data_IF_143914367601
#
_entry.id   IF_143914367601
#
_cell.length_a   1.000
_cell.length_b   1.000
_cell.length_c   1.000
_cell.angle_alpha   90.00
_cell.angle_beta   90.00
_cell.angle_gamma   90.00
#
_symmetry.space_group_name_H-M   'P 1'
#
loop_
_entity.id
_entity.type
_entity.pdbx_description
1 polymer ?
#
# COMPACT_ATOMS: atom_id res chain seq x y z
N UNK A 1 -16.04 -17.70 -16.79
CA UNK A 1 -14.78 -17.25 -17.43
C UNK A 1 -14.49 -15.66 -16.39
N UNK A 2 -13.43 -16.44 -15.59
CA UNK A 2 -12.74 -15.64 -15.07
C UNK A 2 -11.52 -14.71 -15.14
N UNK A 3 -11.19 -14.48 -16.75
CA UNK A 3 -10.36 -13.85 -17.15
C UNK A 3 -11.17 -12.34 -17.27
N UNK A 4 -11.96 -12.32 -17.44
CA UNK A 4 -12.34 -10.97 -17.14
C UNK A 4 -12.82 -10.03 -16.01
N UNK A 5 -11.92 -10.46 -15.37
CA UNK A 5 -12.51 -9.79 -13.97
C UNK A 5 -11.03 -8.15 -13.60
N UNK A 6 -11.43 -7.30 -13.57
CA UNK A 6 -10.48 -6.15 -13.54
C UNK A 6 -10.34 -5.20 -12.32
N UNK A 7 -9.10 -4.62 -11.47
CA UNK A 7 -9.38 -3.89 -10.35
C UNK A 7 -9.11 -2.50 -10.59
N UNK A 8 -9.52 -1.31 -10.65
CA UNK A 8 -8.66 -0.21 -10.51
C UNK A 8 -9.09 1.23 -9.24
N UNK A 9 -8.60 1.87 -9.35
CA UNK A 9 -9.18 2.95 -8.04
C UNK A 9 -8.95 4.50 -8.88
N UNK A 10 -10.10 5.44 -8.22
CA UNK A 10 -9.87 6.78 -8.92
C UNK A 10 -10.24 7.86 -7.52
N UNK A 11 -8.93 8.58 -7.76
CA UNK A 11 -9.51 10.05 -6.66
C UNK A 11 -10.45 10.61 -6.81
N UNK A 12 -11.12 10.72 -5.28
CA UNK A 12 -12.51 11.53 -5.14
C UNK A 12 -12.57 12.84 -4.91
N UNK A 13 -12.90 13.57 -5.36
CA UNK A 13 -12.87 14.86 -5.59
C UNK A 13 -13.83 14.98 -3.86
N UNK A 14 -14.85 14.14 -3.83
CA UNK A 14 -15.08 14.20 -1.95
C UNK A 14 -15.31 12.77 -1.28
N UNK A 15 -15.43 12.94 -0.08
CA UNK A 15 -14.74 11.15 0.73
C UNK A 15 -16.42 10.87 0.54
N UNK A 16 -16.04 9.49 0.26
CA UNK A 16 -17.20 8.56 -0.13
C UNK A 16 -18.08 8.83 -1.47
N UNK A 17 -17.61 9.84 -2.62
CA UNK A 17 -18.17 9.71 -4.52
C UNK A 17 -17.32 8.87 -5.03
N UNK A 18 -18.43 8.27 -5.92
CA UNK A 18 -17.73 7.76 -6.86
C UNK A 18 -16.44 8.80 -7.95
N UNK A 19 -15.59 8.10 -8.44
CA UNK A 19 -14.43 9.25 -9.10
C UNK A 19 -15.54 8.69 -10.83
N UNK A 20 -14.46 9.53 -11.58
CA UNK A 20 -15.38 9.73 -12.98
C UNK A 20 -14.65 8.45 -13.61
N UNK A 21 -13.29 8.84 -13.00
CA UNK A 21 -11.86 8.09 -14.06
C UNK A 21 -11.80 6.81 -12.84
N UNK A 22 -11.07 5.54 -13.55
CA UNK A 22 -10.56 4.51 -12.80
C UNK A 22 -9.29 3.95 -13.44
N UNK A 23 -8.50 4.12 -12.69
CA UNK A 23 -6.85 3.70 -13.19
C UNK A 23 -6.83 2.07 -12.74
N UNK A 24 -5.98 1.87 -14.04
CA UNK A 24 -6.61 0.13 -13.75
C UNK A 24 -4.96 -0.49 -13.38
N UNK A 25 -5.52 -1.85 -12.24
CA UNK A 25 -4.22 -2.37 -11.83
C UNK A 25 -4.26 -3.71 -12.35
N UNK A 26 -2.99 -4.21 -12.00
CA UNK A 26 -3.08 -6.49 -12.62
C UNK A 26 -3.08 -6.78 -11.46
N UNK A 27 -4.15 -6.41 -10.62
CA UNK A 27 -4.38 -6.81 -9.32
C UNK A 27 -3.78 -8.55 -9.03
N UNK A 28 -3.36 -8.66 -8.22
CA UNK A 28 -3.07 -10.31 -8.00
C UNK A 28 -4.08 -11.25 -7.20
N UNK A 29 -5.16 -10.24 -6.41
CA UNK A 29 -6.33 -10.89 -5.37
C UNK A 29 -7.57 -10.19 -5.45
N UNK A 30 -8.30 -10.47 -5.20
CA UNK A 30 -9.59 -10.07 -4.90
C UNK A 30 -10.00 -10.08 -3.12
N UNK A 31 -9.76 -9.19 -2.40
CA UNK A 31 -9.96 -9.48 -0.83
C UNK A 31 -11.15 -8.31 -0.61
N UNK A 32 -12.08 -7.78 -1.10
CA UNK A 32 -12.76 -6.63 -0.86
C UNK A 32 -14.07 -7.21 -0.24
N UNK A 33 -14.44 -7.21 0.83
CA UNK A 33 -15.00 -7.66 1.60
C UNK A 33 -16.38 -6.50 2.63
N UNK A 34 -17.25 -6.45 2.44
CA UNK A 34 -18.26 -5.47 3.39
C UNK A 34 -18.38 -5.93 4.47
N UNK A 35 -18.25 -5.06 5.45
CA UNK A 35 -19.09 -5.34 6.71
C UNK A 35 -20.22 -4.65 7.29
N UNK A 36 -21.58 -5.68 7.47
CA UNK A 36 -22.61 -5.52 7.64
C UNK A 36 -22.71 -5.95 9.64
N UNK A 37 -23.47 -4.48 10.42
CA UNK A 37 -23.81 -5.29 11.94
C UNK A 37 -25.15 -5.73 12.02
N UNK A 38 -25.84 -6.04 12.45
CA UNK A 38 -27.22 -6.71 12.92
C UNK A 38 -27.62 -6.06 14.16
N UNK A 39 -28.22 -5.39 14.35
CA UNK A 39 -28.40 -4.45 15.83
C UNK A 39 -30.29 -5.53 16.01
N UNK A 40 -30.29 -6.73 17.00
CA UNK A 40 -31.53 -7.35 17.54
C UNK A 40 -31.87 -6.72 18.71
N UNK A 41 -33.27 -6.72 18.09
CA UNK A 41 -33.72 -6.21 20.10
C UNK A 41 -34.48 -7.77 20.58
N UNK A 42 -33.75 -8.21 21.96
CA UNK A 42 -34.18 -9.40 22.39
C UNK A 42 -35.16 -8.95 23.60
N UNK A 43 -36.51 -9.03 23.96
CA UNK A 43 -37.06 -9.23 25.04
C UNK A 43 -37.92 -10.18 25.65
N UNK A 44 -38.62 -9.94 26.95
CA UNK A 44 -39.12 -11.14 27.12
C UNK A 44 -40.37 -11.40 26.88
N UNK A 45 -41.03 -12.58 26.62
CA UNK A 45 -42.39 -12.63 25.76
C UNK A 45 -42.97 -14.20 26.42
N UNK A 46 -43.76 -14.43 26.68
CA UNK A 46 -44.28 -15.90 26.73
C UNK A 46 -44.50 -16.68 25.77
N UNK A 47 -44.07 -17.75 25.41
CA UNK A 47 -44.14 -18.84 24.39
C UNK A 47 -43.06 -18.16 22.67
N UNK A 48 -42.31 -17.38 23.18
CA UNK A 48 -40.65 -17.00 22.56
C UNK A 48 -40.06 -18.62 22.39
N UNK A 49 -39.87 -19.23 21.12
CA UNK A 49 -38.33 -20.07 21.11
C UNK A 49 -37.08 -19.51 20.11
N UNK A 50 -37.34 -18.00 20.48
CA UNK A 50 -35.97 -17.16 19.43
C UNK A 50 -36.49 -16.12 19.33
N UNK A 51 -34.76 -15.45 18.95
CA UNK A 51 -35.44 -14.03 18.99
C UNK A 51 -35.87 -14.05 17.15
N UNK A 52 -37.18 -12.75 17.24
CA UNK A 52 -37.89 -12.09 16.07
C UNK A 52 -37.05 -12.01 14.99
N UNK A 53 -37.91 -12.01 13.79
CA UNK A 53 -37.07 -11.84 12.59
C UNK A 53 -37.31 -10.16 12.21
N UNK A 54 -38.72 -9.97 12.69
CA UNK A 54 -39.03 -8.43 12.24
C UNK A 54 -38.66 -6.96 13.53
N UNK A 55 -37.19 -8.07 14.29
CA UNK A 55 -36.74 -6.64 15.57
C UNK A 55 -35.18 -6.45 14.91
N UNK A 56 -34.70 -6.56 13.65
CA UNK A 56 -33.92 -6.78 13.33
C UNK A 56 -33.32 -5.48 12.55
N UNK A 57 -32.41 -4.45 12.53
CA UNK A 57 -32.11 -3.43 11.69
C UNK A 57 -30.34 -4.39 11.71
N UNK A 58 -30.38 -3.83 9.83
CA UNK A 58 -28.82 -4.10 8.93
C UNK A 58 -28.28 -2.79 9.23
N UNK A 59 -26.80 -2.62 9.80
CA UNK A 59 -26.01 -1.72 9.11
C UNK A 59 -25.31 -1.40 8.74
N UNK A 60 -24.83 -0.12 7.73
CA UNK A 60 -23.68 -0.49 7.10
C UNK A 60 -22.49 -0.36 8.14
N UNK A 61 -21.17 -1.01 7.88
CA UNK A 61 -20.24 -0.80 8.60
C UNK A 61 -19.28 0.09 7.68
N UNK A 62 -19.15 -0.23 6.45
CA UNK A 62 -18.62 0.17 5.53
C UNK A 62 -17.37 -1.32 5.07
N UNK A 63 -16.25 -1.50 4.67
CA UNK A 63 -15.53 -2.64 4.80
C UNK A 63 -13.84 -2.50 4.39
N UNK A 64 -13.25 -3.44 4.33
CA UNK A 64 -11.99 -3.15 3.88
C UNK A 64 -11.36 -4.01 2.53
N UNK A 65 -10.23 -3.62 2.08
CA UNK A 65 -9.74 -4.72 0.79
C UNK A 65 -8.33 -4.09 0.57
N UNK A 66 -7.82 -4.85 -0.24
CA UNK A 66 -6.35 -4.36 -0.68
C UNK A 66 -6.28 -4.90 -2.36
N UNK A 67 -5.49 -3.73 -2.60
CA UNK A 67 -5.07 -3.95 -4.18
C UNK A 67 -3.56 -4.54 -4.06
N UNK A 68 -3.00 -5.51 -4.02
CA UNK A 68 -1.77 -6.49 -4.72
C UNK A 68 -1.53 -6.23 -5.79
N UNK A 69 -0.44 -5.88 -6.23
CA UNK A 69 0.32 -6.17 -7.46
C UNK A 69 1.23 -5.83 -8.25
N UNK A 70 2.06 -6.24 -9.40
CA UNK A 70 3.49 -6.00 -9.16
C UNK A 70 3.52 -4.32 -9.78
N UNK A 71 4.87 -3.63 -9.15
CA UNK A 71 4.82 -2.69 -9.18
C UNK A 71 5.32 -2.21 -10.09
N UNK A 72 4.78 -1.70 -11.09
CA UNK A 72 5.09 -1.04 -12.83
C UNK A 72 6.02 0.31 -12.73
N UNK A 73 6.84 0.52 -13.40
CA UNK A 73 7.76 1.86 -13.74
C UNK A 73 7.08 2.74 -14.54
N UNK A 74 5.85 2.80 -14.91
CA UNK A 74 4.83 3.79 -15.35
C UNK A 74 3.65 3.53 -14.86
N UNK A 75 2.76 4.88 -14.89
CA UNK A 75 0.94 4.16 -13.87
C UNK A 75 0.78 4.09 -12.41
N UNK A 76 2.03 3.87 -11.49
CA UNK A 76 1.91 3.38 -9.99
C UNK A 76 1.08 4.50 -9.19
N UNK A 77 1.87 6.30 -9.62
CA UNK A 77 1.86 6.86 -8.87
C UNK A 77 0.75 7.01 -7.85
N UNK A 78 -0.85 7.35 -8.78
CA UNK A 78 -1.73 7.23 -7.84
C UNK A 78 -2.43 6.52 -6.45
N UNK A 79 -1.64 4.85 -6.74
CA UNK A 79 -1.56 3.94 -5.95
C UNK A 79 -0.30 4.18 -4.24
N UNK A 80 0.58 4.68 -5.07
CA UNK A 80 2.00 5.39 -4.17
C UNK A 80 1.44 6.39 -3.57
N UNK A 81 0.66 7.42 -4.10
CA UNK A 81 -0.08 8.41 -3.46
C UNK A 81 -1.29 8.30 -2.29
N UNK A 82 -1.78 7.18 -2.07
CA UNK A 82 -2.62 6.60 -1.34
C UNK A 82 -1.60 6.31 0.17
N UNK A 83 -0.60 5.43 -0.26
CA UNK A 83 0.28 5.05 0.60
C UNK A 83 1.13 6.31 1.94
N UNK A 84 1.18 7.46 0.96
CA UNK A 84 2.01 8.01 1.37
C UNK A 84 1.19 9.47 1.86
N UNK A 85 2.22 10.44 3.05
CA UNK A 85 0.96 11.49 3.91
C UNK A 85 1.51 12.67 2.91
N UNK A 86 2.15 13.05 2.15
CA UNK A 86 2.73 13.94 1.69
C UNK A 86 3.17 13.75 0.14
N UNK A 87 2.49 14.63 -1.33
CA UNK A 87 2.93 14.37 -2.30
C UNK A 87 3.41 15.84 -2.83
N UNK A 88 4.31 15.55 -3.60
CA UNK A 88 4.84 16.78 -4.34
C UNK A 88 4.92 16.14 -6.16
N UNK A 89 4.01 16.61 -6.97
CA UNK A 89 4.37 16.03 -8.48
C UNK A 89 4.77 17.03 -9.01
N UNK A 90 5.44 17.23 -9.76
CA UNK A 90 6.08 17.42 -10.99
C UNK A 90 6.30 17.15 -12.00
N UNK A 91 5.78 17.40 -13.42
CA UNK A 91 6.07 17.17 -14.68
C UNK A 91 6.63 18.34 -15.32
N UNK A 92 7.59 17.79 -15.73
CA UNK A 92 8.68 18.73 -16.74
C UNK A 92 9.08 17.93 -17.69
N UNK A 93 9.28 18.38 -18.94
CA UNK A 93 9.92 17.59 -20.17
C UNK A 93 9.07 16.36 -20.91
N UNK A 94 7.94 16.26 -20.37
CA UNK A 94 7.38 15.21 -20.73
C UNK A 94 7.86 13.59 -19.65
N UNK A 95 8.93 13.71 -18.65
CA UNK A 95 8.78 13.19 -17.14
C UNK A 95 8.22 13.80 -16.12
N UNK A 96 7.45 13.05 -15.73
CA UNK A 96 6.24 13.21 -13.79
C UNK A 96 7.81 12.53 -12.93
N UNK A 97 8.14 13.26 -12.32
CA UNK A 97 8.53 12.55 -11.02
C UNK A 97 7.44 12.95 -9.92
N UNK A 98 7.26 12.41 -8.74
CA UNK A 98 6.72 12.12 -7.73
C UNK A 98 7.56 11.81 -6.50
N UNK A 99 7.40 12.78 -5.66
CA UNK A 99 7.85 13.04 -4.48
C UNK A 99 7.33 13.03 -3.39
N UNK A 100 6.66 11.10 -2.76
CA UNK A 100 6.33 11.06 -1.67
C UNK A 100 6.93 10.75 -0.25
N UNK A 101 6.78 11.31 0.55
CA UNK A 101 6.90 11.64 2.01
C UNK A 101 6.14 11.51 3.11
N UNK A 102 6.41 10.29 4.18
CA UNK A 102 5.76 10.18 5.45
C UNK A 102 6.04 12.23 6.55
N UNK A 103 4.61 11.82 7.12
CA UNK A 103 4.91 13.27 7.68
C UNK A 103 3.69 13.35 9.00
N UNK A 104 3.84 14.08 9.94
CA UNK A 104 3.19 14.22 11.26
C UNK A 104 1.82 13.95 11.08
N UNK A 105 1.18 14.95 10.06
CA UNK A 105 -0.21 14.97 9.09
C UNK A 105 -0.40 14.64 7.85
N UNK A 106 -1.07 13.56 7.55
CA UNK A 106 -1.64 12.76 6.64
C UNK A 106 -2.75 13.49 5.81
N UNK A 107 -2.20 14.35 4.46
CA UNK A 107 -2.86 14.70 3.49
C UNK A 107 -3.18 13.68 2.64
N UNK A 108 -2.99 12.27 2.58
CA UNK A 108 -3.45 11.44 1.82
C UNK A 108 -5.38 11.36 1.15
N UNK A 109 -5.23 11.52 -0.23
CA UNK A 109 -6.50 11.68 -0.81
C UNK A 109 -7.04 10.12 -0.36
N UNK A 110 -8.90 10.51 -0.55
CA UNK A 110 -9.35 9.57 -0.57
C UNK A 110 -9.92 8.80 -2.05
N UNK A 111 -9.88 7.77 -2.35
CA UNK A 111 -10.24 6.82 -3.49
C UNK A 111 -11.43 6.28 -3.53
N UNK A 112 -12.20 6.11 -4.75
CA UNK A 112 -12.88 4.99 -5.35
C UNK A 112 -12.86 3.78 -5.42
N UNK A 113 -13.10 2.38 -5.36
CA UNK A 113 -12.12 1.47 -6.00
C UNK A 113 -13.44 0.45 -6.84
N UNK A 114 -13.38 0.40 -7.84
CA UNK A 114 -14.04 -0.77 -8.75
C UNK A 114 -14.04 -1.67 -9.00
N UNK A 115 -13.94 -3.08 -8.68
CA UNK A 115 -13.86 -4.39 -8.69
C UNK A 115 -15.00 -4.74 -9.35
N UNK A 116 -14.61 -5.54 -10.50
CA UNK A 116 -15.51 -6.32 -12.10
C UNK A 116 -15.33 -7.86 -11.66
N UNK A 117 -16.46 -8.36 -11.04
CA UNK A 117 -16.32 -9.63 -11.06
C UNK A 117 -17.17 -10.50 -11.82
N UNK A 118 -16.26 -11.27 -13.19
CA UNK A 118 -17.09 -11.66 -13.82
C UNK A 118 -17.97 -13.32 -13.54
N UNK A 119 -19.37 -13.37 -13.79
CA UNK A 119 -20.15 -14.41 -13.42
C UNK A 119 -19.75 -15.42 -13.97
N UNK A 120 -20.77 -16.86 -13.94
CA UNK A 120 -20.44 -17.95 -14.71
C UNK A 120 -21.10 -17.76 -15.62
N UNK A 121 -22.10 -16.91 -16.22
CA UNK A 121 -22.78 -16.78 -17.40
C UNK A 121 -22.72 -16.14 -17.82
N UNK A 122 -21.30 -15.19 -17.83
CA UNK A 122 -20.33 -14.01 -19.07
C UNK A 122 -21.41 -12.68 -18.20
N UNK A 123 -22.00 -12.08 -17.11
CA UNK A 123 -22.24 -11.15 -16.44
C UNK A 123 -21.13 -11.16 -16.13
N UNK A 124 -21.59 -9.59 -15.80
CA UNK A 124 -20.26 -8.74 -15.05
C UNK A 124 -20.91 -7.73 -14.14
N UNK A 125 -20.15 -8.02 -13.15
CA UNK A 125 -20.99 -6.74 -12.15
C UNK A 125 -20.09 -6.03 -10.98
N UNK A 126 -19.79 -4.40 -11.60
CA UNK A 126 -19.02 -4.21 -10.89
C UNK A 126 -19.44 -3.80 -9.59
N UNK A 127 -18.44 -3.84 -8.21
CA UNK A 127 -18.30 -3.23 -6.86
C UNK A 127 -17.87 -1.95 -7.42
N UNK A 128 -18.48 -1.04 -6.58
CA UNK A 128 -17.59 -0.04 -6.42
C UNK A 128 -17.48 0.87 -4.64
N UNK A 129 -16.80 0.59 -4.41
CA UNK A 129 -16.36 0.60 -2.98
C UNK A 129 -16.08 2.60 -3.04
N UNK A 130 -16.62 2.87 -1.82
CA UNK A 130 -16.19 4.33 -1.51
C UNK A 130 -15.77 4.95 -0.57
N UNK A 131 -15.05 6.01 -0.95
CA UNK A 131 -14.42 6.28 0.58
C UNK A 131 -12.81 5.49 1.06
N UNK A 132 -12.71 4.97 0.31
CA UNK A 132 -11.36 3.98 0.48
C UNK A 132 -10.15 5.02 0.76
N UNK A 133 -9.14 4.32 1.91
CA UNK A 133 -8.45 5.12 2.37
C UNK A 133 -7.41 4.33 3.01
N UNK A 134 -6.21 4.64 2.58
CA UNK A 134 -5.32 3.70 2.87
C UNK A 134 -4.95 3.46 4.07
N UNK A 135 -4.80 2.43 4.85
CA UNK A 135 -4.80 2.03 5.91
C UNK A 135 -3.15 1.51 6.54
N UNK A 136 -2.64 0.61 5.71
CA UNK A 136 -1.54 -0.50 5.76
C UNK A 136 -0.65 -0.43 4.13
N UNK A 137 0.36 -0.49 4.32
CA UNK A 137 1.19 -1.02 3.06
C UNK A 137 2.19 -1.57 2.70
N UNK A 138 2.84 -2.64 1.97
CA UNK A 138 3.95 -3.01 2.04
C UNK A 138 4.56 -3.36 0.65
N UNK A 139 5.90 -3.10 0.72
CA UNK A 139 6.76 -3.42 -0.72
C UNK A 139 7.64 -4.43 -0.60
N UNK A 140 7.85 -4.96 -1.35
CA UNK A 140 8.52 -6.07 -1.12
C UNK A 140 9.28 -6.73 -3.19
N UNK A 141 10.76 -6.65 -2.72
CA UNK A 141 11.19 -7.44 -3.79
C UNK A 141 12.67 -7.78 -3.34
N UNK A 142 12.44 -9.06 -3.73
CA UNK A 142 13.33 -10.64 -3.67
C UNK A 142 14.06 -11.14 -5.24
N UNK A 143 14.62 -12.11 -4.89
CA UNK A 143 15.38 -12.70 -5.92
C UNK A 143 15.09 -13.49 -6.73
N UNK A 144 14.66 -13.82 -8.25
CA UNK A 144 13.73 -14.29 -8.79
C UNK A 144 12.09 -13.89 -8.99
N UNK A 145 12.09 -12.84 -8.36
CA UNK A 145 10.39 -12.21 -8.26
C UNK A 145 10.38 -10.76 -8.95
N UNK A 146 9.35 -10.45 -9.28
CA UNK A 146 8.69 -9.02 -9.10
C UNK A 146 8.85 -8.10 -8.31
N UNK A 147 8.83 -7.17 -7.99
CA UNK A 147 8.76 -5.91 -7.01
C UNK A 147 7.28 -5.98 -6.74
N UNK A 148 6.59 -5.75 -5.34
CA UNK A 148 5.08 -5.97 -5.19
C UNK A 148 4.97 -4.94 -4.38
N UNK A 149 3.85 -4.09 -4.37
CA UNK A 149 3.12 -3.65 -4.01
C UNK A 149 2.00 -3.72 -3.54
N UNK A 150 1.63 -4.20 -1.94
CA UNK A 150 0.24 -4.43 -1.08
C UNK A 150 -0.42 -3.10 -0.96
N UNK A 151 -1.37 -2.50 -0.81
CA UNK A 151 -2.09 -1.31 -0.34
C UNK A 151 -3.66 -1.74 -0.21
N UNK A 152 -3.56 -1.53 1.84
CA UNK A 152 -4.97 -2.21 2.38
C UNK A 152 -5.25 -0.45 2.64
N UNK A 153 -7.30 -0.96 2.09
CA UNK A 153 -7.60 0.33 2.29
C UNK A 153 -8.83 -0.37 3.27
N UNK A 154 -9.06 0.94 3.78
CA UNK A 154 -10.44 1.13 4.73
C UNK A 154 -11.48 2.02 3.61
N UNK A 155 -12.61 1.21 3.52
CA UNK A 155 -14.09 1.66 2.45
C UNK A 155 -15.28 2.25 3.38
N UNK A 156 -15.58 3.54 2.98
CA UNK A 156 -17.17 4.21 3.63
C UNK A 156 -18.30 3.34 2.93
N UNK A 157 -18.43 2.65 2.14
CA UNK A 157 -19.75 2.00 1.72
C UNK A 157 -19.55 1.12 0.33
N UNK A 158 -20.75 0.49 -0.33
CA UNK A 158 -20.39 -0.11 -1.50
C UNK A 158 -21.63 -0.26 -2.45
N UNK A 159 -21.58 0.26 -3.40
CA UNK A 159 -22.77 -0.07 -4.74
C UNK A 159 -22.32 -1.11 -5.51
N UNK A 160 -23.43 -1.79 -5.90
CA UNK A 160 -22.97 -2.33 -7.32
C UNK A 160 -23.75 -2.40 -8.44
N UNK A 161 -23.29 -2.52 -9.71
CA UNK A 161 -23.84 -2.55 -10.94
C UNK A 161 -23.80 -3.82 -11.60
N UNK A 162 -25.21 -4.27 -12.80
CA UNK A 162 -24.98 -5.22 -13.76
C UNK A 162 -25.18 -4.11 -14.87
N UNK A 163 -25.25 -3.01 -15.07
CA UNK A 163 -25.93 -2.31 -16.17
C UNK A 163 -24.24 -1.98 -16.53
N UNK A 164 -24.25 -2.41 -18.26
CA UNK A 164 -22.44 -2.35 -18.47
C UNK A 164 -22.25 -0.44 -18.71
N UNK A 165 -23.55 -0.11 -18.84
CA UNK A 165 -23.18 1.47 -19.39
C UNK A 165 -22.84 1.51 -17.94
N UNK A 166 -23.07 1.43 -16.76
CA UNK A 166 -22.75 1.65 -15.46
C UNK A 166 -20.74 1.23 -15.01
N UNK A 167 -20.66 0.08 -16.24
CA UNK A 167 -19.27 -0.24 -15.55
C UNK A 167 -18.27 0.63 -15.81
N UNK A 168 -17.34 1.30 -15.18
CA UNK A 168 -15.99 2.70 -15.88
C UNK A 168 -14.95 1.21 -16.60
N UNK A 169 -14.74 1.76 -17.66
CA UNK A 169 -13.51 0.59 -17.82
C UNK A 169 -12.04 1.13 -17.25
N UNK A 170 -11.14 0.19 -16.92
CA UNK A 170 -10.31 0.61 -16.19
C UNK A 170 -8.81 1.17 -17.01
N UNK A 171 -8.72 2.47 -16.96
CA UNK A 171 -7.44 2.91 -17.84
C UNK A 171 -6.09 2.36 -17.63
N UNK A 172 -5.17 2.19 -18.86
CA UNK A 172 -3.92 1.37 -18.16
C UNK A 172 -3.14 2.11 -18.54
N UNK A 173 -1.73 2.55 -18.13
CA UNK A 173 -0.71 2.98 -18.77
C UNK A 173 -0.45 2.54 -20.70
N UNK A 174 0.33 2.99 -21.37
CA UNK A 174 0.53 2.59 -22.62
C UNK A 174 1.51 2.14 -22.75
N UNK A 175 2.19 2.15 -21.83
CA UNK A 175 3.59 0.90 -21.89
C UNK A 175 3.95 1.54 -20.62
N UNK A 176 4.41 0.28 -19.71
CA UNK A 176 4.71 0.17 -18.45
C UNK A 176 5.30 -1.21 -17.99
N UNK A 177 5.79 -1.68 -17.26
CA UNK A 177 6.67 -3.00 -17.00
C UNK A 177 7.27 -3.06 -15.84
N UNK A 178 6.77 -3.78 -14.86
CA UNK A 178 6.78 -4.53 -13.81
C UNK A 178 8.48 -3.79 -13.49
N UNK A 179 8.89 -3.18 -12.08
CA UNK A 179 10.29 -3.61 -11.71
C UNK A 179 10.56 -5.07 -11.19
N UNK A 180 11.59 -5.33 -11.54
CA UNK A 180 12.50 -6.62 -11.03
C UNK A 180 13.50 -6.47 -10.22
N UNK A 181 13.88 -7.95 -9.50
CA UNK A 181 15.33 -7.66 -8.37
C UNK A 181 16.53 -7.48 -9.32
N UNK A 182 16.88 -7.61 -10.99
CA UNK A 182 17.94 -7.48 -11.52
C UNK A 182 18.33 -6.20 -11.72
N UNK A 183 17.71 -5.15 -11.34
CA UNK A 183 17.55 -3.39 -11.34
C UNK A 183 17.56 -2.86 -10.21
N UNK A 184 17.34 -3.63 -9.13
CA UNK A 184 16.98 -3.18 -7.55
C UNK A 184 18.96 -3.51 -6.89
N UNK A 185 18.62 -2.37 -6.25
CA UNK A 185 20.07 -1.97 -5.49
C UNK A 185 19.69 -1.75 -3.97
N UNK A 186 20.11 -2.31 -3.10
CA UNK A 186 19.81 -2.37 -1.53
C UNK A 186 20.93 -1.49 -1.58
N UNK A 187 21.19 -0.36 -0.48
CA UNK A 187 22.44 0.39 -0.01
C UNK A 187 22.24 0.32 1.57
N UNK A 188 23.15 0.10 2.63
CA UNK A 188 22.64 0.39 4.19
C UNK A 188 23.83 0.89 3.73
N UNK A 189 23.96 1.45 5.03
CA UNK A 189 24.53 2.85 5.83
C UNK A 189 24.82 3.03 7.01
N UNK A 190 26.21 2.84 7.59
CA UNK A 190 26.52 2.97 9.11
C UNK A 190 27.74 4.27 9.13
N UNK A 191 27.44 5.41 9.77
CA UNK A 191 28.23 6.62 10.42
C UNK A 191 28.33 6.91 8.99
N UNK A 192 26.89 7.35 7.57
CA UNK A 192 27.27 7.68 6.58
C UNK A 192 28.42 7.45 5.82
N UNK A 193 28.97 5.79 5.69
CA UNK A 193 29.36 4.70 4.87
C UNK A 193 28.55 3.84 4.53
N UNK A 194 28.77 3.78 3.31
CA UNK A 194 27.98 2.01 3.01
C UNK A 194 28.66 0.91 3.80
N UNK A 195 27.50 0.03 3.68
CA UNK A 195 28.11 -1.28 3.95
C UNK A 195 28.01 -2.63 3.02
N UNK A 196 29.18 -3.00 2.60
CA UNK A 196 28.62 -3.72 1.61
C UNK A 196 28.11 -4.95 2.30
N UNK A 197 26.71 -5.22 1.56
CA UNK A 197 26.07 -6.68 1.78
C UNK A 197 25.19 -6.99 0.57
N UNK A 198 25.64 -7.94 0.59
CA UNK A 198 25.11 -9.02 -0.55
C UNK A 198 23.57 -9.28 -0.11
N UNK A 199 22.48 -8.32 -0.85
CA UNK A 199 21.00 -8.46 -0.48
C UNK A 199 20.32 -9.49 -1.22
N UNK A 200 19.39 -10.59 -0.65
CA UNK A 200 18.70 -11.32 -1.78
C UNK A 200 17.14 -10.75 -1.62
N UNK A 201 16.42 -10.41 -0.38
CA UNK A 201 15.55 -9.56 0.03
C UNK A 201 15.03 -8.32 0.52
N UNK A 202 14.35 -7.96 0.24
CA UNK A 202 13.70 -6.42 1.15
C UNK A 202 12.58 -6.29 0.95
N UNK A 203 12.08 -6.06 2.17
CA UNK A 203 10.66 -5.55 2.73
C UNK A 203 10.57 -4.60 3.48
N UNK A 204 9.82 -3.56 2.92
CA UNK A 204 9.17 -1.91 3.67
C UNK A 204 7.71 -2.43 4.35
N UNK A 205 7.46 -2.14 5.19
CA UNK A 205 5.86 -1.87 5.33
C UNK A 205 5.80 -0.41 6.47
N UNK A 206 4.46 0.21 6.05
CA UNK A 206 3.96 0.53 6.98
C UNK A 206 2.09 0.54 7.51
N UNK A 207 2.61 0.77 8.82
CA UNK A 207 1.07 1.26 9.42
C UNK A 207 0.88 2.38 9.34
N UNK A 208 -0.55 3.30 8.76
CA UNK A 208 -0.91 4.58 8.95
C UNK A 208 -1.51 5.06 10.15
N UNK A 209 -1.50 4.24 11.27
CA UNK A 209 -1.87 4.63 12.55
C UNK A 209 -3.82 4.87 12.19
N UNK A 210 -4.13 4.64 11.39
CA UNK A 210 -5.40 5.55 11.17
C UNK A 210 -7.03 4.64 11.86
N UNK A 211 -7.74 5.49 12.24
CA UNK A 211 -8.87 5.46 12.82
C UNK A 211 -9.96 5.00 12.06
N UNK A 212 -10.50 4.41 11.50
CA UNK A 212 -11.11 3.60 10.47
C UNK A 212 -12.78 3.61 11.55
N UNK A 213 -12.90 2.98 12.65
CA UNK A 213 -13.85 3.20 13.06
C UNK A 213 -14.66 4.16 13.49
N UNK A 214 -14.75 5.07 13.25
CA UNK A 214 -15.50 6.60 13.19
C UNK A 214 -16.43 6.38 12.53
N UNK A 215 -17.40 6.08 13.61
CA UNK A 215 -19.11 6.43 13.65
C UNK A 215 -19.62 7.49 14.69
N UNK A 216 -20.61 8.29 14.82
CA UNK A 216 -21.57 8.99 15.29
C UNK A 216 -23.05 8.57 15.68
N UNK A 217 -23.40 9.34 16.67
CA UNK A 217 -24.97 9.36 16.62
C UNK A 217 -25.26 10.85 16.10
N UNK A 218 -25.70 10.56 14.75
CA UNK A 218 -26.18 11.92 13.33
C UNK A 218 -26.90 11.42 13.05
N UNK A 219 -28.25 10.73 13.18
CA UNK A 219 -29.34 9.84 11.96
C UNK A 219 -28.27 9.47 10.61
N UNK A 220 -27.29 9.00 10.53
CA UNK A 220 -26.20 8.38 9.20
C UNK A 220 -25.67 7.46 10.00
N UNK A 221 -25.42 6.11 9.14
CA UNK A 221 -24.84 5.09 9.79
C UNK A 221 -23.30 5.19 8.98
N UNK A 222 -23.09 5.79 7.86
CA UNK A 222 -21.87 5.89 7.31
C UNK A 222 -20.83 6.38 8.34
N UNK A 223 -19.70 5.53 8.56
CA UNK A 223 -18.27 6.40 8.73
C UNK A 223 -17.90 7.32 8.59
N UNK A 224 -17.35 8.43 9.37
CA UNK A 224 -16.37 9.36 8.74
C UNK A 224 -15.04 8.82 8.26
N UNK A 225 -14.65 9.41 7.68
CA UNK A 225 -13.16 9.08 7.22
C UNK A 225 -12.25 9.45 8.18
N UNK A 226 -11.69 7.63 7.25
CA UNK A 226 -10.27 7.75 8.90
C UNK A 226 -9.43 8.99 8.92
N UNK A 227 -8.86 9.28 10.06
CA UNK A 227 -8.07 10.10 10.50
C UNK A 227 -7.07 9.39 11.24
N UNK A 228 -5.89 10.37 11.25
CA UNK A 228 -4.94 9.40 11.96
C UNK A 228 -4.62 9.67 13.72
N UNK A 229 -4.60 8.61 14.25
CA UNK A 229 -5.25 8.41 15.44
C UNK A 229 -3.90 7.91 16.44
N UNK A 230 -3.08 7.53 15.99
CA UNK A 230 -1.50 6.21 16.71
C UNK A 230 -0.55 7.14 15.69
N UNK A 231 0.86 7.23 15.81
CA UNK A 231 2.04 7.33 15.37
C UNK A 231 1.99 5.83 14.91
N UNK A 232 1.92 6.59 13.21
CA UNK A 232 2.12 5.63 12.55
C UNK A 232 3.87 4.77 12.56
N UNK A 233 3.64 2.91 12.21
CA UNK A 233 4.67 2.29 12.70
C UNK A 233 5.16 2.19 11.24
N UNK A 234 6.61 1.95 10.98
CA UNK A 234 7.33 1.33 9.66
C UNK A 234 8.34 0.43 10.30
N UNK A 235 8.26 -0.25 9.37
CA UNK A 235 9.07 -2.00 9.93
C UNK A 235 9.67 -2.22 8.58
N UNK A 236 10.87 -3.31 8.74
CA UNK A 236 11.31 -4.12 7.39
C UNK A 236 12.74 -4.79 7.56
N UNK A 237 12.49 -5.62 6.99
CA UNK A 237 13.40 -6.15 6.68
C UNK A 237 14.44 -6.31 5.65
N UNK A 238 15.87 -6.79 5.89
CA UNK A 238 16.64 -7.03 4.58
C UNK A 238 17.40 -8.29 5.35
N UNK A 239 17.23 -9.04 4.40
CA UNK A 239 18.06 -10.68 4.10
C UNK A 239 18.89 -10.58 3.04
N UNK A 240 20.17 -11.25 3.53
CA UNK A 240 21.10 -11.40 2.70
C UNK A 240 22.73 -12.38 3.40
N UNK A 241 23.55 -12.56 2.16
CA UNK A 241 24.43 -13.31 2.87
C UNK A 241 25.50 -12.26 4.07
N UNK A 242 25.62 -13.44 5.29
CA UNK A 242 26.43 -12.77 6.11
C UNK A 242 28.03 -13.27 5.70
N UNK A 243 28.66 -11.73 5.78
CA UNK A 243 30.13 -11.92 4.81
C UNK A 243 30.91 -11.01 5.98
N UNK A 244 32.38 -10.79 6.27
CA UNK A 244 33.44 -10.25 7.09
C UNK A 244 32.73 -8.36 7.13
N UNK A 245 32.45 -7.87 5.86
CA UNK A 245 32.03 -6.63 5.27
C UNK A 245 30.60 -6.16 5.64
N UNK A 246 29.63 -7.49 5.84
CA UNK A 246 28.91 -7.06 6.57
C UNK A 246 28.38 -7.00 8.44
N UNK A 247 29.33 -7.67 8.75
CA UNK A 247 30.09 -7.75 10.48
C UNK A 247 29.41 -6.51 11.29
N UNK A 248 29.92 -5.03 10.59
CA UNK A 248 29.48 -3.71 11.01
C UNK A 248 27.72 -3.32 11.32
N UNK A 249 27.13 -4.76 10.37
CA UNK A 249 25.51 -4.44 10.76
C UNK A 249 24.94 -4.92 11.79
N UNK A 250 25.27 -6.33 12.28
CA UNK A 250 25.43 -6.65 13.61
C UNK A 250 25.95 -6.11 14.79
N UNK A 251 27.10 -5.50 14.31
CA UNK A 251 27.84 -4.17 15.87
C UNK A 251 26.72 -3.30 15.87
N UNK A 252 26.35 -2.78 14.93
CA UNK A 252 25.47 -1.43 14.89
C UNK A 252 23.80 -2.48 15.86
N UNK A 253 23.22 -3.24 15.70
CA UNK A 253 22.42 -4.10 15.97
C UNK A 253 22.46 -3.81 18.18
N UNK A 254 23.69 -4.81 17.87
CA UNK A 254 24.08 -4.80 19.17
C UNK A 254 23.96 -3.70 19.98
N UNK A 255 24.57 -3.05 19.21
CA UNK A 255 24.68 -1.21 20.22
C UNK A 255 23.74 -0.59 20.15
N UNK A 256 22.63 -0.85 19.25
CA UNK A 256 21.45 -0.25 19.12
C UNK A 256 21.64 1.03 18.29
N UNK A 257 22.65 1.04 17.33
CA UNK A 257 23.38 2.38 16.86
C UNK A 257 21.89 2.73 15.56
N UNK A 258 21.86 4.13 14.79
CA UNK A 258 20.95 4.29 14.13
C UNK A 258 22.15 4.51 12.29
N UNK A 259 21.20 3.79 11.28
CA UNK A 259 21.53 3.63 10.53
C UNK A 259 20.90 3.84 9.09
N UNK A 260 21.23 3.79 8.33
CA UNK A 260 20.26 4.72 7.02
C UNK A 260 19.69 2.81 5.86
N UNK A 261 18.96 3.06 5.49
CA UNK A 261 18.54 1.91 4.13
C UNK A 261 18.30 3.28 2.65
N UNK A 262 18.82 3.01 2.27
CA UNK A 262 18.19 3.20 0.62
C UNK A 262 17.65 2.09 -0.41
N UNK A 263 16.64 1.92 -0.79
CA UNK A 263 16.12 1.09 -1.86
C UNK A 263 16.17 1.53 -3.67
N UNK A 264 17.22 1.57 -4.54
CA UNK A 264 16.81 1.79 -5.68
C UNK A 264 16.17 1.14 -6.55
N UNK A 265 15.20 1.20 -7.27
CA UNK A 265 14.70 0.22 -8.59
C UNK A 265 15.28 1.26 -10.12
N UNK A 266 15.52 0.15 -11.24
CA UNK A 266 15.59 0.81 -12.10
C UNK A 266 14.78 0.09 -13.35
N UNK A 267 13.92 1.45 -13.72
CA UNK A 267 12.87 0.67 -15.06
C UNK A 267 13.58 0.40 -16.10
N UNK A 268 12.37 -0.47 -16.93
CA UNK A 268 13.13 -0.59 -18.21
C UNK A 268 12.40 0.16 -19.01
N UNK A 269 11.36 1.26 -18.67
CA UNK A 269 11.08 2.48 -19.26
C UNK A 269 12.33 3.69 -19.06
N UNK A 270 13.20 4.15 -20.32
CA UNK A 270 14.16 5.25 -20.18
C UNK A 270 13.88 6.22 -18.76
N UNK A 271 14.69 6.30 -18.31
CA UNK A 271 14.55 7.10 -17.18
C UNK A 271 13.64 7.31 -16.14
N UNK A 272 12.80 6.07 -16.32
CA UNK A 272 12.14 5.27 -14.87
C UNK A 272 12.55 4.98 -13.89
N UNK A 273 12.33 5.25 -12.43
CA UNK A 273 12.78 4.87 -11.29
C UNK A 273 12.18 5.07 -10.03
N UNK A 274 12.20 4.11 -9.37
CA UNK A 274 11.42 4.35 -7.50
C UNK A 274 12.71 4.41 -7.34
N UNK A 275 12.71 5.27 -5.69
CA UNK A 275 13.96 5.21 -4.79
C UNK A 275 13.58 5.38 -3.25
N UNK A 276 13.64 4.68 -2.52
CA UNK A 276 12.96 5.23 -1.23
C UNK A 276 14.44 4.61 -0.42
N UNK A 277 14.36 6.07 0.59
CA UNK A 277 15.33 6.48 1.15
C UNK A 277 14.73 6.51 2.84
N UNK A 278 15.42 5.32 3.71
CA UNK A 278 14.73 5.89 4.96
C UNK A 278 16.67 6.23 6.06
N UNK A 279 16.32 7.77 6.14
CA UNK A 279 17.38 8.09 6.62
C UNK A 279 17.93 7.44 7.86
N UNK A 280 17.05 6.99 8.90
CA UNK A 280 17.16 6.88 10.32
C UNK A 280 16.44 5.21 10.52
N UNK A 281 17.08 4.24 10.50
CA UNK A 281 16.72 2.97 11.37
C UNK A 281 17.34 2.66 11.94
N UNK A 282 16.71 1.34 12.75
CA UNK A 282 17.76 1.16 13.91
C UNK A 282 17.10 -0.95 13.42
N UNK A 283 17.93 -1.16 13.67
CA UNK A 283 17.88 -3.17 13.53
C UNK A 283 17.42 -3.25 14.91
N UNK A 284 16.45 -4.13 14.76
CA UNK A 284 16.27 -4.94 15.63
C UNK A 284 16.06 -6.90 15.61
N UNK A 285 17.03 -6.89 14.95
CA UNK A 285 17.34 -8.25 14.30
C UNK A 285 17.82 -9.61 15.38
N UNK A 286 18.46 -10.31 14.76
CA UNK A 286 18.99 -11.60 15.60
C UNK A 286 20.47 -11.97 14.88
N UNK A 287 20.56 -13.03 15.80
CA UNK A 287 22.24 -12.93 14.89
C UNK A 287 22.29 -13.93 13.64
N UNK A 288 23.54 -13.62 12.90
CA UNK A 288 23.84 -14.27 12.01
C UNK A 288 23.03 -15.99 12.69
N UNK A 289 22.78 -16.48 11.56
CA UNK A 289 22.50 -18.20 11.41
C UNK A 289 23.61 -18.94 10.29
N UNK A 290 24.23 -20.08 10.72
CA UNK A 290 25.08 -20.92 10.01
C UNK A 290 24.26 -22.34 9.86
N UNK A 291 24.37 -22.58 8.73
CA UNK A 291 23.99 -23.87 8.23
C UNK A 291 24.90 -24.79 7.62
N UNK A 292 24.60 -26.10 7.83
CA UNK A 292 25.43 -27.27 7.52
C UNK A 292 25.40 -27.32 5.57
N UNK A 293 24.29 -27.05 5.00
CA UNK A 293 24.41 -27.12 3.55
C UNK A 293 23.96 -26.04 3.05
N UNK A 294 23.74 -25.13 3.55
CA UNK A 294 23.83 -23.47 3.08
C UNK A 294 24.75 -22.24 3.60
N UNK A 295 24.67 -21.24 2.51
CA UNK A 295 25.84 -19.84 3.34
C UNK A 295 25.23 -19.41 4.88
N UNK A 296 25.86 -18.97 5.40
CA UNK A 296 25.41 -18.48 6.78
C UNK A 296 24.36 -17.18 5.79
N UNK A 297 23.55 -16.80 6.68
CA UNK A 297 22.30 -15.48 6.22
C UNK A 297 22.29 -14.65 7.32
N UNK A 298 22.10 -13.34 7.07
CA UNK A 298 21.97 -12.39 8.23
C UNK A 298 20.38 -11.92 7.88
N UNK A 299 19.74 -12.16 8.65
CA UNK A 299 18.59 -11.88 8.82
C UNK A 299 18.04 -10.17 9.73
N UNK A 300 18.29 -9.03 9.03
CA UNK A 300 18.32 -7.72 9.38
C UNK A 300 17.03 -6.95 9.60
N UNK A 301 15.70 -7.43 10.76
CA UNK A 301 14.52 -6.71 10.76
C UNK A 301 15.12 -5.45 10.84
N UNK A 302 14.74 -4.40 10.54
CA UNK A 302 14.88 -2.92 11.37
C UNK A 302 13.30 -2.31 11.36
N UNK A 303 13.04 -1.26 12.19
CA UNK A 303 11.80 -0.30 12.64
C UNK A 303 12.35 1.66 11.84
N UNK A 304 11.99 1.59 11.07
CA UNK A 304 12.31 3.06 10.64
C UNK A 304 11.71 4.19 12.02
N UNK A 305 12.87 5.03 12.02
CA UNK A 305 12.71 6.03 12.94
C UNK A 305 12.64 7.63 12.80
N UNK A 306 11.54 8.58 13.04
CA UNK A 306 11.99 9.78 12.79
C UNK A 306 13.36 10.09 12.99
N UNK A 307 13.66 11.07 12.03
CA UNK A 307 15.32 11.35 12.39
C UNK A 307 15.50 12.59 13.50
N UNK A 308 14.34 12.95 13.21
CA UNK A 308 14.34 14.31 14.22
C UNK A 308 14.95 15.25 13.46
N UNK A 309 15.09 15.46 12.59
CA UNK A 309 15.91 16.87 11.54
C UNK A 309 14.79 17.36 11.02
N UNK A 310 14.55 18.82 11.43
CA UNK A 310 13.21 19.70 10.61
C UNK A 310 13.47 19.28 8.93
N UNK A 311 12.49 19.03 8.36
CA UNK A 311 12.20 19.21 6.74
C UNK A 311 12.80 17.64 6.25
N UNK A 312 13.12 16.57 7.04
CA UNK A 312 13.68 14.95 6.62
C UNK A 312 12.40 14.04 7.09
N UNK A 313 11.85 13.81 6.00
CA UNK A 313 11.25 12.86 6.52
C UNK A 313 11.51 11.33 7.09
N UNK A 314 10.62 10.35 7.41
CA UNK A 314 10.99 9.30 7.86
C UNK A 314 11.38 8.38 6.68
N UNK A 315 10.29 8.60 5.74
CA UNK A 315 10.79 7.37 4.71
C UNK A 315 9.89 8.54 3.40
N UNK A 316 11.39 8.69 2.22
CA UNK A 316 10.81 9.50 1.58
C UNK A 316 11.17 8.70 0.48
N UNK A 317 9.81 8.79 -0.83
CA UNK A 317 9.66 7.52 -1.87
C UNK A 317 9.72 9.01 -3.20
N UNK A 318 10.81 8.30 -4.42
CA UNK A 318 11.13 9.48 -5.43
C UNK A 318 10.40 7.93 -6.63
N UNK A 319 9.24 8.67 -7.30
CA UNK A 319 9.10 7.46 -8.16
C UNK A 319 9.18 8.62 -9.51
N UNK A 320 9.39 8.10 -10.74
CA UNK A 320 9.97 9.33 -11.69
C UNK A 320 9.27 7.88 -12.96
N UNK A 321 8.58 8.62 -13.88
CA UNK A 321 7.78 7.86 -14.95
C UNK A 321 7.74 8.80 -16.00
N UNK A 322 7.91 8.61 -17.25
CA UNK A 322 7.60 8.96 -18.43
C UNK A 322 6.26 9.89 -18.22
N UNK A 323 5.83 11.06 -18.43
CA UNK A 323 4.74 12.42 -18.50
C UNK A 323 3.97 11.84 -19.26
N UNK A 324 2.86 12.10 -19.26
CA UNK A 324 2.04 12.40 -20.20
C UNK A 324 2.65 13.17 -21.88
N UNK A 325 3.03 12.95 -22.80
CA UNK A 325 2.99 13.54 -23.96
C UNK A 325 2.40 14.63 -24.49
N UNK A 326 2.83 15.64 -24.04
CA UNK A 326 2.24 17.20 -24.44
C UNK A 326 2.08 17.25 -25.84
N UNK A 327 0.77 16.86 -26.46
CA UNK A 327 0.55 17.38 -27.87
C UNK A 327 0.59 18.59 -28.29
N UNK A 328 1.82 18.95 -29.36
CA UNK A 328 2.32 20.16 -30.32
C UNK A 328 1.29 20.63 -30.83
#
# INVERSE_FOLDING_TARGET
MALDASIGIGREDSYGALSGVVEGYEGQADSWKTTREFIESVGFRAGMQTARADRRNVVNMGGEGELECDLLDAGAGSLLTAAFDKVTVTDTGGVKTTVLETSDVSEAPSFSAQMVRPGTDGSKVAYKHLGCVATEWTLNAEVEENVKLTVGFDFQDVAHTSVPAQIVAPTYPLEAYPYDWTRTAVELSRDGSAVAFDATSVELSGDLGMKTDRRFLRANELKKKPIRNAVPTYEGTVEGEFNAASLGLYEAFIAGEVCAVKVTFLGLLPGASLTVECPAIQFTGESPEAATDEVTVHNLPFRVLDPGTPGVAAIKLTYVEPGTSVDG
#
